data_IF_448879681471
#
_entry.id   IF_448879681471
#
_cell.length_a   1.000
_cell.length_b   1.000
_cell.length_c   1.000
_cell.angle_alpha   90.00
_cell.angle_beta   90.00
_cell.angle_gamma   90.00
#
_symmetry.space_group_name_H-M   'P 1'
#
loop_
_entity.id
_entity.type
_entity.pdbx_description
1 polymer ?
#
# COMPACT_ATOMS: atom_id res chain seq x y z
N UNK A 1 -1.90 -2.91 -2.51
CA UNK A 1 -1.13 -1.97 -3.45
C UNK A 1 -0.34 -1.40 -2.70
N UNK A 2 0.93 -0.52 -3.68
CA UNK A 2 1.91 0.00 -3.47
C UNK A 2 2.24 1.38 -4.48
N UNK A 3 3.24 1.71 -3.85
CA UNK A 3 3.65 2.74 -4.96
C UNK A 3 5.01 2.62 -5.28
N UNK A 4 5.75 2.65 -6.07
CA UNK A 4 7.24 2.99 -6.22
C UNK A 4 7.64 4.40 -6.33
N UNK A 5 7.06 5.24 -6.56
CA UNK A 5 7.38 6.63 -6.11
C UNK A 5 6.94 7.35 -4.70
N UNK A 6 5.89 7.41 -3.93
CA UNK A 6 6.02 8.47 -2.70
C UNK A 6 4.57 7.56 -2.19
N UNK A 7 4.79 7.54 -0.60
CA UNK A 7 3.87 7.66 -0.06
C UNK A 7 2.02 8.33 0.14
N UNK A 8 2.64 9.15 -0.63
CA UNK A 8 2.00 10.35 -0.42
C UNK A 8 0.72 9.98 -1.97
N UNK A 9 1.30 9.82 -2.65
CA UNK A 9 0.66 9.21 -4.53
C UNK A 9 -0.22 8.07 -4.23
N UNK A 10 0.33 6.88 -2.90
CA UNK A 10 -0.44 5.85 -2.55
C UNK A 10 -1.50 6.10 -1.74
N UNK A 11 -1.49 7.20 -0.93
CA UNK A 11 -2.37 7.46 0.16
C UNK A 11 -3.60 8.42 -0.76
N UNK A 12 -3.27 8.72 -1.78
CA UNK A 12 -4.33 10.08 -2.18
C UNK A 12 -4.80 8.95 -3.56
N UNK A 13 -4.04 7.75 -4.33
CA UNK A 13 -5.06 6.67 -4.90
C UNK A 13 -5.59 5.80 -3.98
N UNK A 14 -5.55 5.72 -2.99
CA UNK A 14 -6.18 4.99 -2.02
C UNK A 14 -7.52 5.52 -1.38
N UNK A 15 -7.75 6.59 -1.56
CA UNK A 15 -8.82 8.16 -1.42
C UNK A 15 -9.60 7.57 -2.55
N UNK A 16 -9.06 7.75 -3.25
CA UNK A 16 -10.01 7.96 -5.01
C UNK A 16 -10.42 6.84 -5.05
N UNK A 17 -9.86 5.42 -4.54
CA UNK A 17 -10.50 4.09 -4.19
C UNK A 17 -11.54 3.93 -3.80
N UNK A 18 -11.66 4.68 -2.26
CA UNK A 18 -12.82 5.44 -1.16
C UNK A 18 -11.84 3.87 0.00
N UNK A 19 -10.32 3.54 -0.75
CA UNK A 19 -9.86 2.68 0.83
C UNK A 19 -9.88 3.50 2.01
N UNK A 20 -10.35 3.10 3.14
CA UNK A 20 -9.92 4.09 4.54
C UNK A 20 -8.65 4.20 4.87
N UNK A 21 -8.39 4.58 5.18
CA UNK A 21 -6.63 5.19 5.69
C UNK A 21 -6.38 3.87 6.96
N UNK A 22 -7.19 3.33 7.56
CA UNK A 22 -6.88 2.38 8.97
C UNK A 22 -6.43 0.64 7.66
N UNK A 23 -6.36 1.04 6.18
CA UNK A 23 -6.44 -0.09 5.60
C UNK A 23 -4.64 -0.04 5.49
N UNK A 24 -3.81 0.71 5.53
CA UNK A 24 -2.40 1.16 5.40
C UNK A 24 -1.79 0.37 6.37
N UNK A 25 -0.62 -0.29 5.77
CA UNK A 25 -0.03 -0.87 7.06
C UNK A 25 1.68 -0.59 6.51
N UNK A 26 1.76 0.59 6.51
CA UNK A 26 3.35 1.37 6.46
C UNK A 26 4.03 1.09 5.30
N UNK A 27 3.77 0.55 4.65
CA UNK A 27 4.37 0.68 3.03
C UNK A 27 3.16 0.24 2.18
N UNK A 28 2.14 -0.28 2.45
CA UNK A 28 1.25 -0.93 1.00
C UNK A 28 -0.63 -0.74 1.87
N UNK A 29 -1.35 -0.91 0.80
CA UNK A 29 -2.77 -1.11 1.26
C UNK A 29 -3.08 -2.60 0.89
N UNK A 30 -3.88 -3.13 1.73
CA UNK A 30 -4.57 -4.23 1.39
C UNK A 30 -5.85 -4.18 0.83
N UNK A 31 -6.10 -4.58 -0.68
CA UNK A 31 -6.64 -4.25 -1.14
C UNK A 31 -7.97 -5.91 -1.35
N UNK A 32 -9.35 -5.36 -0.71
CA UNK A 32 -10.54 -6.72 -1.24
C UNK A 32 -10.42 -6.60 -2.22
N UNK A 33 -10.83 -8.27 -2.79
CA UNK A 33 -10.76 -8.42 -4.08
C UNK A 33 -11.81 -7.70 -4.77
N UNK A 34 -12.89 -7.12 -5.20
CA UNK A 34 -14.15 -6.71 -5.54
C UNK A 34 -13.31 -4.92 -5.66
N UNK A 35 -12.08 -4.63 -5.02
CA UNK A 35 -11.21 -3.13 -5.87
C UNK A 35 -10.03 -3.06 -6.48
N UNK A 36 -10.20 -4.25 -6.60
CA UNK A 36 -8.94 -4.84 -8.22
C UNK A 36 -9.23 -4.63 -9.05
N UNK A 37 -10.50 -4.65 -9.74
CA UNK A 37 -10.78 -4.45 -11.00
C UNK A 37 -10.82 -2.61 -11.10
N UNK A 38 -11.83 -2.53 -10.13
CA UNK A 38 -11.31 -0.44 -10.23
C UNK A 38 -9.91 0.06 -9.86
N UNK A 39 -9.32 -0.51 -8.98
CA UNK A 39 -7.86 -0.40 -9.16
C UNK A 39 -7.37 -0.14 -10.57
N UNK A 40 -7.30 -1.27 -11.48
CA UNK A 40 -6.77 -1.13 -12.50
C UNK A 40 -7.49 -0.44 -14.00
N UNK A 41 -8.80 -0.10 -13.51
CA UNK A 41 -9.78 0.65 -14.47
C UNK A 41 -8.89 2.46 -13.99
N UNK A 42 -8.75 2.42 -12.66
CA UNK A 42 -8.19 4.03 -12.63
C UNK A 42 -6.45 4.07 -12.91
N UNK A 43 -6.02 3.06 -13.18
CA UNK A 43 -4.62 3.35 -13.79
C UNK A 43 -3.75 2.40 -13.12
N UNK A 44 -4.30 1.96 -11.86
CA UNK A 44 -3.22 0.90 -11.55
C UNK A 44 -2.92 -0.46 -12.39
N UNK A 45 -1.50 -0.73 -11.73
CA UNK A 45 -0.68 -1.59 -12.88
C UNK A 45 -1.05 -3.30 -12.16
N UNK A 46 -1.76 -3.75 -12.65
CA UNK A 46 -1.22 -5.08 -12.09
C UNK A 46 0.00 -6.02 -12.63
N UNK A 47 1.14 -6.41 -11.54
CA UNK A 47 2.03 -6.91 -11.51
C UNK A 47 2.16 -8.18 -10.73
N UNK A 48 2.81 -9.09 -11.27
CA UNK A 48 3.20 -10.30 -10.08
C UNK A 48 3.76 -10.02 -8.66
N UNK A 49 3.87 -10.98 -8.02
CA UNK A 49 4.67 -10.69 -6.73
C UNK A 49 6.17 -10.52 -6.92
N UNK A 50 6.60 -11.07 -7.92
CA UNK A 50 8.23 -10.76 -8.33
C UNK A 50 8.50 -9.35 -8.40
N UNK A 51 7.87 -9.12 -9.80
CA UNK A 51 7.95 -7.71 -10.04
C UNK A 51 7.27 -6.25 -8.87
N UNK A 52 6.42 -6.81 -7.81
CA UNK A 52 5.77 -6.25 -7.08
C UNK A 52 7.16 -5.88 -5.94
N UNK A 53 7.72 -7.04 -5.64
CA UNK A 53 8.70 -6.89 -4.60
C UNK A 53 10.09 -6.11 -5.64
N UNK A 54 10.24 -6.35 -6.38
CA UNK A 54 11.45 -5.84 -7.31
C UNK A 54 11.27 -3.85 -7.24
N UNK A 55 10.39 -3.45 -7.37
CA UNK A 55 10.02 -2.35 -7.35
C UNK A 55 10.01 -1.36 -6.51
N UNK A 56 9.21 -1.81 -5.70
CA UNK A 56 9.14 -1.55 -3.92
C UNK A 56 10.52 -1.49 -3.45
N UNK A 57 11.34 -2.47 -3.53
CA UNK A 57 12.92 -2.35 -3.04
C UNK A 57 13.86 -1.72 -3.51
N UNK A 58 13.64 -1.21 -4.78
CA UNK A 58 14.13 0.22 -5.60
C UNK A 58 13.44 1.21 -5.61
N UNK A 59 12.35 1.49 -4.96
CA UNK A 59 12.05 2.88 -4.42
C UNK A 59 12.32 3.19 -3.00
N UNK A 60 13.25 2.38 -2.20
CA UNK A 60 13.02 2.32 -0.87
C UNK A 60 11.64 2.45 -0.14
N UNK A 61 10.82 1.91 -0.53
CA UNK A 61 9.76 2.01 0.15
C UNK A 61 9.40 0.94 1.28
N UNK A 62 10.02 -0.30 0.72
CA UNK A 62 9.36 -1.53 1.27
C UNK A 62 10.26 -1.39 2.97
N UNK A 63 8.98 -1.96 3.47
CA UNK A 63 9.21 -1.68 5.50
C UNK A 63 9.77 -3.37 5.66
N UNK A 64 10.83 -4.12 6.23
CA UNK A 64 11.18 -5.02 6.38
C UNK A 64 10.18 -5.50 7.68
N UNK A 65 10.16 -7.36 8.06
CA UNK A 65 9.38 -7.54 8.82
C UNK A 65 9.20 -7.15 9.97
N UNK A 66 10.28 -6.58 10.30
CA UNK A 66 10.54 -5.95 11.72
C UNK A 66 9.91 -5.14 11.76
N UNK A 67 10.17 -3.77 10.94
CA UNK A 67 9.44 -2.54 10.74
C UNK A 67 8.22 -2.64 10.65
N UNK A 68 7.36 -3.36 10.00
CA UNK A 68 6.40 -3.97 9.71
C UNK A 68 5.19 -4.09 11.30
N UNK A 69 6.17 -5.29 11.94
CA UNK A 69 5.69 -5.73 13.08
C UNK A 69 5.31 -4.47 14.17
N UNK A 70 6.67 -3.42 14.33
CA UNK A 70 6.80 -2.39 15.11
C UNK A 70 5.22 -1.32 14.52
N UNK A 71 5.45 -1.31 13.24
CA UNK A 71 4.22 0.03 12.59
C UNK A 71 2.70 -0.75 13.08
N UNK A 72 2.77 -2.03 13.12
CA UNK A 72 1.23 -2.76 13.94
C UNK A 72 1.13 -2.58 15.64
N UNK A 73 2.52 -2.51 16.32
CA UNK A 73 2.43 -2.42 17.67
C UNK A 73 2.11 -1.00 18.05
N UNK A 74 2.29 -0.10 17.26
CA UNK A 74 2.38 1.35 17.30
C UNK A 74 0.80 1.37 17.17
N UNK A 75 -0.14 1.12 18.32
CA UNK A 75 -1.47 1.69 18.54
C UNK A 75 -1.42 2.92 17.96
N UNK A 76 -2.46 3.18 17.10
CA UNK A 76 -2.71 4.52 16.84
C UNK A 76 -3.50 5.70 18.22
N UNK A 77 -3.13 6.30 18.91
CA UNK A 77 -3.55 7.35 20.01
C UNK A 77 -5.10 7.15 19.76
N UNK A 78 -5.72 6.22 20.98
CA UNK A 78 -7.05 6.65 21.04
C UNK A 78 -6.91 7.78 21.35
N UNK A 79 -8.15 8.52 20.14
CA UNK A 79 -8.70 9.91 20.27
C UNK A 79 -10.24 9.64 20.26
#
# INVERSE_FOLDING_TARGET
>A
MVSDVSLQELHDFAETLGIPPRGFHGDHYDLPQYVRDKATQLGAVEVTSKELVRRLGAAGLRLTAAQRRAFKHEDPPST
#
